data_IF_261373541519
#
_entry.id   IF_261373541519
#
_cell.length_a   1.000
_cell.length_b   1.000
_cell.length_c   1.000
_cell.angle_alpha   90.00
_cell.angle_beta   90.00
_cell.angle_gamma   90.00
#
_symmetry.space_group_name_H-M   'P 1'
#
loop_
_entity.id
_entity.type
_entity.pdbx_description
1 polymer ?
#
# COMPACT_ATOMS: atom_id res chain seq x y z
N UNK A 1 1.32 -1.31 -24.73
CA UNK A 1 1.16 -0.74 -23.17
C UNK A 1 0.21 -1.95 -23.41
N UNK A 2 -0.59 -3.28 -24.57
CA UNK A 2 -1.18 -4.18 -23.22
C UNK A 2 -1.01 -5.43 -22.72
N UNK A 3 0.86 -6.03 -22.99
CA UNK A 3 1.80 -6.52 -22.87
C UNK A 3 2.45 -6.53 -21.35
N UNK A 4 1.78 -4.77 -20.55
CA UNK A 4 2.89 -4.14 -19.21
C UNK A 4 2.19 -4.81 -18.49
N UNK A 5 1.15 -4.72 -18.25
CA UNK A 5 -0.09 -5.45 -16.52
C UNK A 5 -0.47 -6.55 -16.54
N UNK A 6 -0.05 -7.66 -17.73
CA UNK A 6 -0.89 -8.43 -17.87
C UNK A 6 -1.88 -8.90 -17.73
N UNK A 7 -2.76 -10.13 -17.35
CA UNK A 7 -3.89 -9.52 -17.32
C UNK A 7 -5.09 -8.71 -16.80
N UNK A 8 -4.44 -7.67 -15.63
CA UNK A 8 -5.01 -6.89 -15.26
C UNK A 8 -4.86 -5.70 -16.46
N UNK A 9 -4.65 -5.64 -17.68
CA UNK A 9 -4.40 -4.37 -18.76
C UNK A 9 -6.06 -4.33 -18.45
N UNK A 10 -7.23 -4.55 -18.61
CA UNK A 10 -8.71 -4.61 -18.90
C UNK A 10 -9.05 -3.27 -17.71
N UNK A 11 -8.34 -3.47 -17.03
CA UNK A 11 -8.66 -2.54 -15.27
C UNK A 11 -7.42 -1.41 -15.68
N UNK A 12 -6.49 -1.24 -16.56
CA UNK A 12 -5.70 0.02 -16.89
C UNK A 12 -6.57 0.56 -18.07
N UNK A 13 -7.36 0.26 -19.23
CA UNK A 13 -8.03 0.64 -20.32
C UNK A 13 -9.12 1.19 -19.79
N UNK A 14 -9.82 0.69 -18.75
CA UNK A 14 -11.29 1.15 -18.45
C UNK A 14 -10.99 2.68 -17.77
N UNK A 15 -10.04 2.65 -17.24
CA UNK A 15 -9.70 4.22 -16.54
C UNK A 15 -10.69 3.77 -15.03
N UNK A 16 -11.21 2.88 -14.89
CA UNK A 16 -11.84 2.68 -13.48
C UNK A 16 -11.01 2.90 -12.36
N UNK A 17 -9.69 2.44 -12.28
CA UNK A 17 -8.66 2.69 -11.17
C UNK A 17 -8.68 3.41 -10.43
N UNK A 18 -9.15 4.69 -10.72
CA UNK A 18 -8.93 5.63 -9.93
C UNK A 18 -10.27 5.46 -8.50
N UNK A 19 -11.03 5.25 -9.10
CA UNK A 19 -12.62 4.69 -7.80
C UNK A 19 -11.87 3.94 -6.70
N UNK A 20 -10.58 2.93 -7.06
CA UNK A 20 -9.90 2.64 -6.42
C UNK A 20 -9.37 3.08 -5.46
N UNK A 21 -8.66 4.17 -5.69
CA UNK A 21 -8.00 5.03 -4.74
C UNK A 21 -8.48 5.77 -2.91
N UNK A 22 -9.67 6.05 -3.31
CA UNK A 22 -10.68 5.89 -2.46
C UNK A 22 -11.74 4.90 -1.67
N UNK A 23 -11.35 4.04 -3.16
CA UNK A 23 -12.86 2.71 -2.82
C UNK A 23 -14.55 3.37 -2.76
N UNK A 24 -14.19 4.51 -3.25
CA UNK A 24 -15.63 5.19 -3.34
C UNK A 24 -16.56 6.18 -4.40
N UNK A 25 -17.23 6.46 -4.42
CA UNK A 25 -18.19 6.77 -5.68
C UNK A 25 -18.92 5.97 -6.56
N UNK A 26 -19.51 6.24 -7.95
CA UNK A 26 -20.49 4.93 -8.25
C UNK A 26 -20.05 3.59 -9.49
N UNK A 27 -18.37 4.15 -9.56
CA UNK A 27 -17.70 3.05 -10.74
C UNK A 27 -16.76 2.42 -9.54
N UNK A 28 -16.66 2.30 -8.11
CA UNK A 28 -15.88 1.21 -6.90
C UNK A 28 -16.68 -0.26 -7.09
N UNK A 29 -17.68 -0.79 -7.55
CA UNK A 29 -18.11 -1.66 -7.62
C UNK A 29 -17.54 -2.43 -8.52
N UNK A 30 -17.61 -1.67 -9.73
CA UNK A 30 -17.40 -2.29 -11.37
C UNK A 30 -15.75 -2.04 -11.72
N UNK A 31 -14.95 -1.39 -10.77
CA UNK A 31 -13.30 -1.52 -10.83
C UNK A 31 -13.03 -2.60 -10.27
N UNK A 32 -13.39 -2.72 -8.87
CA UNK A 32 -13.13 -3.94 -7.83
C UNK A 32 -13.56 -4.71 -8.83
N UNK A 33 -14.94 -4.94 -8.94
CA UNK A 33 -15.34 -6.35 -10.11
C UNK A 33 -14.26 -6.91 -10.81
N UNK A 34 -14.24 -5.69 -12.00
CA UNK A 34 -12.71 -5.97 -13.11
C UNK A 34 -11.54 -6.74 -12.56
N UNK A 35 -11.18 -6.23 -11.12
CA UNK A 35 -10.04 -6.37 -10.49
C UNK A 35 -10.12 -8.33 -10.46
N UNK A 36 -11.15 -9.03 -9.66
CA UNK A 36 -11.25 -9.69 -9.67
C UNK A 36 -11.40 -10.62 -10.42
N UNK A 37 -12.49 -10.14 -11.91
CA UNK A 37 -12.37 -11.00 -12.50
C UNK A 37 -10.99 -11.28 -13.40
N UNK A 38 -10.04 -10.34 -13.61
CA UNK A 38 -8.73 -10.41 -13.87
C UNK A 38 -7.94 -11.77 -13.00
N UNK A 39 -8.29 -11.87 -11.77
CA UNK A 39 -7.49 -12.58 -10.93
C UNK A 39 -7.66 -14.06 -11.06
N UNK A 40 -8.90 -14.31 -11.42
CA UNK A 40 -10.24 -15.37 -12.25
C UNK A 40 -9.30 -15.94 -13.32
N UNK A 41 -9.22 -14.96 -14.02
CA UNK A 41 -8.43 -14.97 -15.55
C UNK A 41 -6.87 -15.99 -15.38
N UNK A 42 -6.08 -15.68 -14.69
CA UNK A 42 -4.94 -16.14 -14.56
C UNK A 42 -4.25 -17.42 -13.90
N UNK A 43 -3.99 -18.28 -14.54
CA UNK A 43 -3.19 -19.32 -14.12
C UNK A 43 -2.17 -19.32 -12.91
N UNK A 44 -1.33 -18.30 -12.95
CA UNK A 44 -0.96 -17.79 -11.75
C UNK A 44 -0.90 -16.65 -11.19
N UNK A 45 -2.32 -16.36 -10.80
CA UNK A 45 -2.68 -15.18 -10.26
C UNK A 45 -1.84 -14.23 -9.29
N UNK A 46 -0.63 -15.01 -8.46
CA UNK A 46 0.02 -14.33 -7.04
C UNK A 46 1.44 -13.82 -7.95
N UNK A 47 1.80 -14.22 -9.26
CA UNK A 47 3.24 -14.04 -9.79
C UNK A 47 2.33 -12.43 -10.34
N UNK A 48 1.36 -12.51 -11.16
CA UNK A 48 1.12 -11.40 -11.83
C UNK A 48 0.51 -9.93 -10.67
N UNK A 49 0.10 -10.46 -9.45
CA UNK A 49 -0.20 -9.66 -8.33
C UNK A 49 1.33 -8.96 -7.95
N UNK A 50 2.11 -10.05 -7.75
CA UNK A 50 3.42 -9.64 -7.35
C UNK A 50 3.74 -8.83 -8.52
N UNK A 51 3.70 -8.71 -10.09
CA UNK A 51 4.79 -8.14 -11.01
C UNK A 51 4.02 -6.91 -10.77
N UNK A 52 3.01 -6.42 -10.46
CA UNK A 52 2.09 -5.26 -10.40
C UNK A 52 3.19 -4.19 -9.38
N UNK A 53 3.81 -5.17 -8.41
CA UNK A 53 4.40 -3.94 -7.55
C UNK A 53 5.72 -3.71 -7.61
N UNK A 54 6.21 -4.44 -8.90
CA UNK A 54 7.42 -4.30 -9.21
C UNK A 54 7.70 -2.49 -10.19
N UNK A 55 6.23 -2.23 -10.63
CA UNK A 55 6.15 -1.08 -11.17
C UNK A 55 6.74 -0.02 -10.20
N UNK A 56 7.58 0.92 -11.08
CA UNK A 56 7.54 1.91 -10.53
C UNK A 56 6.47 3.04 -10.47
N UNK A 57 5.21 3.14 -11.19
CA UNK A 57 4.20 3.92 -10.81
C UNK A 57 3.25 3.26 -9.88
N UNK A 58 2.29 4.23 -9.12
CA UNK A 58 1.60 3.95 -7.96
C UNK A 58 0.48 2.99 -8.71
N UNK A 59 -0.15 3.50 -9.55
CA UNK A 59 -1.52 2.92 -10.29
C UNK A 59 -1.24 1.30 -10.14
N UNK A 60 -0.32 0.68 -11.38
CA UNK A 60 -0.24 -1.07 -10.67
C UNK A 60 -0.23 -1.54 -9.10
N UNK A 61 0.41 -0.60 -8.09
CA UNK A 61 0.57 -1.31 -6.59
C UNK A 61 -0.90 -0.73 -6.01
N UNK A 62 -1.74 0.30 -6.80
CA UNK A 62 -3.49 0.14 -6.09
C UNK A 62 -4.01 -1.17 -6.64
N UNK A 63 -3.61 -1.02 -7.82
CA UNK A 63 -4.29 -2.82 -8.77
C UNK A 63 -4.29 -3.69 -7.78
N UNK A 64 -2.55 -4.09 -7.66
CA UNK A 64 -2.26 -5.37 -6.82
C UNK A 64 -2.83 -4.98 -5.50
N UNK A 65 -3.02 -4.15 -4.75
CA UNK A 65 -3.40 -4.08 -3.15
C UNK A 65 -4.98 -4.42 -3.12
N UNK A 66 -6.01 -4.15 -4.18
CA UNK A 66 -7.16 -4.83 -4.24
C UNK A 66 -7.18 -5.76 -4.76
N UNK A 67 -6.49 -6.77 -5.63
CA UNK A 67 -5.93 -8.00 -6.22
C UNK A 67 -5.45 -8.36 -4.60
N UNK A 68 -5.10 -8.49 -3.87
CA UNK A 68 -4.33 -9.36 -3.06
C UNK A 68 -5.17 -9.35 -1.37
N UNK A 69 -5.60 -8.29 -1.64
CA UNK A 69 -6.75 -8.10 0.01
C UNK A 69 -7.95 -9.42 -0.52
N UNK A 70 -8.35 -9.52 -2.03
CA UNK A 70 -9.23 -10.41 -2.30
C UNK A 70 -8.54 -12.24 -2.11
N UNK A 71 -7.45 -12.54 -1.85
CA UNK A 71 -7.20 -13.74 -1.70
C UNK A 71 -6.25 -14.00 -0.38
N UNK A 72 -6.31 -15.76 -0.57
CA UNK A 72 -5.53 -16.04 0.70
C UNK A 72 -3.55 -15.34 1.02
N UNK A 73 -3.31 -15.92 2.30
CA UNK A 73 -1.87 -15.64 2.28
C UNK A 73 -0.91 -16.23 1.03
N UNK A 74 0.26 -14.89 0.40
CA UNK A 74 1.07 -15.47 -0.41
C UNK A 74 1.92 -14.59 -0.05
N UNK A 75 3.11 -15.55 0.54
CA UNK A 75 4.59 -15.06 0.80
C UNK A 75 5.72 -14.23 -0.25
N UNK A 76 5.44 -14.23 -1.23
CA UNK A 76 6.33 -13.68 -2.93
C UNK A 76 4.91 -12.47 -3.01
N UNK A 77 3.92 -12.05 -3.41
CA UNK A 77 3.20 -11.01 -3.20
C UNK A 77 3.51 -9.97 -2.05
N UNK A 78 3.19 -10.56 -0.92
CA UNK A 78 3.53 -10.27 0.42
C UNK A 78 4.88 -9.60 0.58
N UNK A 79 6.10 -10.17 -0.11
CA UNK A 79 7.12 -9.65 0.01
C UNK A 79 7.32 -8.32 -1.25
N UNK A 80 6.48 -8.66 -2.22
CA UNK A 80 6.55 -7.41 -3.22
C UNK A 80 6.28 -6.49 -2.76
N UNK A 81 4.12 -6.33 -2.04
CA UNK A 81 4.10 -5.26 -1.77
C UNK A 81 5.06 -4.44 -0.51
N UNK A 82 5.67 -5.50 0.05
CA UNK A 82 6.20 -4.48 1.15
C UNK A 82 7.16 -4.17 0.27
N UNK A 83 8.28 -4.38 -0.90
CA UNK A 83 9.68 -3.70 -1.28
C UNK A 83 8.90 -2.69 -1.88
N UNK A 84 7.43 -2.42 -2.76
CA UNK A 84 6.57 -1.50 -3.05
C UNK A 84 6.66 0.10 -2.01
N UNK A 85 6.06 -0.96 -0.86
CA UNK A 85 5.76 0.38 0.45
C UNK A 85 7.30 0.70 0.94
N UNK A 86 7.88 -0.11 0.85
CA UNK A 86 9.31 0.80 1.42
C UNK A 86 9.89 1.46 0.24
N UNK A 87 9.74 1.42 -1.09
CA UNK A 87 10.02 2.62 -2.09
C UNK A 87 9.43 3.97 -1.60
N UNK A 88 8.47 3.80 -1.20
CA UNK A 88 7.36 4.89 -0.65
C UNK A 88 7.14 5.22 -1.82
N UNK A 89 6.17 4.13 -2.27
CA UNK A 89 4.83 4.63 -3.53
C UNK A 89 3.92 5.36 -2.73
N UNK A 90 3.54 6.14 -3.67
CA UNK A 90 2.56 7.20 -3.56
C UNK A 90 0.82 7.10 -2.94
N UNK A 91 0.99 5.59 -2.67
CA UNK A 91 -0.41 4.67 -2.21
C UNK A 91 0.10 3.76 -0.78
N UNK A 92 1.14 4.41 -0.72
CA UNK A 92 1.69 3.98 1.00
C UNK A 92 0.48 3.36 1.66
N UNK A 93 -0.68 4.16 2.12
CA UNK A 93 -1.31 4.28 2.82
C UNK A 93 -2.24 2.82 2.66
N UNK A 94 -3.11 2.52 1.02
CA UNK A 94 -3.59 1.67 0.42
C UNK A 94 -2.48 0.58 0.76
N UNK A 95 -1.67 0.35 0.52
CA UNK A 95 -0.45 -0.85 0.97
C UNK A 95 -0.03 -1.20 1.81
N UNK A 96 -0.74 -0.28 2.99
CA UNK A 96 -0.32 -0.88 4.64
C UNK A 96 -1.55 -1.48 4.88
N UNK A 97 -2.55 -1.53 4.07
CA UNK A 97 -3.69 -1.81 4.68
C UNK A 97 -3.47 -2.95 3.73
N UNK A 98 -3.69 -3.21 2.52
CA UNK A 98 -3.24 -4.65 1.88
C UNK A 98 -2.51 -5.38 2.89
N UNK A 99 -1.46 -5.09 3.16
CA UNK A 99 -0.14 -5.88 3.89
C UNK A 99 -0.61 -6.22 5.69
N UNK A 100 -1.61 -5.47 6.03
CA UNK A 100 -2.49 -5.42 7.66
C UNK A 100 -3.57 -6.39 7.27
N UNK A 101 -4.17 -6.45 5.98
CA UNK A 101 -5.82 -7.61 5.88
C UNK A 101 -4.63 -9.19 5.63
N UNK A 102 -3.34 -9.59 4.89
CA UNK A 102 -3.00 -10.26 4.15
C UNK A 102 -2.07 -11.04 4.15
N UNK A 103 -0.72 -10.18 5.16
CA UNK A 103 0.29 -11.06 5.65
C UNK A 103 0.16 -11.01 7.14
N UNK A 104 -0.07 -12.62 7.46
CA UNK A 104 -0.30 -12.78 9.02
C UNK A 104 0.95 -12.04 9.90
N UNK A 105 2.26 -11.83 9.09
CA UNK A 105 3.17 -11.51 9.92
C UNK A 105 3.60 -9.93 9.76
N UNK A 106 1.96 -9.08 9.71
CA UNK A 106 2.05 -7.75 9.76
C UNK A 106 2.50 -7.20 11.32
N UNK A 107 2.42 -7.07 12.22
CA UNK A 107 2.66 -6.84 13.63
C UNK A 107 4.39 -6.69 13.51
N UNK A 108 4.99 -7.86 13.21
CA UNK A 108 6.42 -8.21 13.09
C UNK A 108 6.58 -7.16 11.97
N UNK A 109 6.40 -7.11 10.80
CA UNK A 109 6.99 -6.33 9.80
C UNK A 109 6.55 -4.97 9.80
N UNK A 110 5.70 -4.56 10.48
CA UNK A 110 4.98 -3.12 10.88
C UNK A 110 6.41 -2.88 12.38
N UNK A 111 6.49 -3.27 13.14
CA UNK A 111 7.23 -3.05 14.12
C UNK A 111 8.38 -2.60 13.58
N UNK A 112 9.56 -3.67 13.09
CA UNK A 112 10.21 -3.26 12.40
C UNK A 112 11.22 -2.15 11.74
N UNK A 113 9.62 -1.49 10.91
CA UNK A 113 9.90 -0.28 9.99
C UNK A 113 9.83 0.82 11.14
N UNK A 114 8.82 0.72 11.82
CA UNK A 114 8.47 1.95 12.94
C UNK A 114 10.17 2.03 13.77
N UNK A 115 10.83 1.26 14.35
CA UNK A 115 11.96 0.99 14.52
C UNK A 115 13.26 1.61 14.18
N UNK A 116 12.96 1.43 12.67
CA UNK A 116 13.94 1.87 12.16
C UNK A 116 13.31 3.11 11.26
N UNK A 117 12.22 4.14 11.72
CA UNK A 117 12.06 5.13 11.50
C UNK A 117 11.61 4.77 9.30
N UNK A 118 10.76 3.83 9.49
CA UNK A 118 10.51 3.42 7.89
C UNK A 118 11.24 4.62 6.80
N UNK A 119 12.36 3.26 6.75
CA UNK A 119 13.59 4.25 5.61
C UNK A 119 13.03 4.54 4.17
N UNK A 120 13.06 5.08 2.99
CA UNK A 120 12.56 4.84 2.20
C UNK A 120 13.50 4.26 0.87
N UNK A 121 13.23 3.33 0.41
CA UNK A 121 14.29 2.82 -0.42
C UNK A 121 15.18 3.79 -1.39
N UNK A 122 16.06 4.61 -1.27
CA UNK A 122 16.21 5.61 -2.26
C UNK A 122 16.62 4.85 -3.81
N UNK A 123 17.46 3.60 -4.01
CA UNK A 123 17.60 2.88 -5.08
C UNK A 123 16.64 2.85 -6.20
N UNK A 124 15.37 2.43 -5.61
CA UNK A 124 13.99 2.54 -5.82
C UNK A 124 13.78 3.83 -6.58
N UNK A 125 13.79 5.07 -6.10
CA UNK A 125 13.08 6.73 -6.33
C UNK A 125 13.63 7.12 -7.76
N UNK A 126 15.31 6.82 -7.64
CA UNK A 126 16.28 7.30 -9.09
C UNK A 126 15.42 6.95 -10.47
N UNK A 127 15.26 5.77 -10.59
CA UNK A 127 14.05 4.89 -11.49
C UNK A 127 13.26 5.65 -12.10
N UNK A 128 12.44 6.32 -11.07
CA UNK A 128 10.65 7.35 -11.31
C UNK A 128 11.28 7.99 -12.18
N UNK A 129 9.89 8.47 -13.12
CA UNK A 129 9.89 9.33 -13.90
C UNK A 129 10.32 11.17 -13.55
N UNK A 130 10.72 11.81 -14.53
CA UNK A 130 11.44 13.07 -13.65
C UNK A 130 10.67 14.21 -13.32
N UNK A 131 9.23 13.91 -13.30
CA UNK A 131 8.75 14.86 -12.53
C UNK A 131 7.95 14.44 -11.31
N UNK A 132 8.18 13.23 -10.77
CA UNK A 132 8.09 12.32 -9.52
C UNK A 132 9.28 13.26 -8.70
N UNK A 133 10.46 12.69 -9.39
CA UNK A 133 11.47 12.79 -8.97
C UNK A 133 11.57 14.21 -8.39
N UNK A 134 11.42 15.79 -8.61
CA UNK A 134 11.99 16.96 -8.21
C UNK A 134 10.63 17.05 -7.02
N UNK A 135 9.63 16.26 -6.76
CA UNK A 135 8.95 16.36 -5.58
C UNK A 135 9.25 15.95 -4.17
N UNK A 136 10.00 14.28 -4.74
CA UNK A 136 10.09 13.47 -3.77
C UNK A 136 11.50 13.06 -3.56
N UNK A 137 12.63 13.32 -4.38
CA UNK A 137 14.06 12.91 -3.82
C UNK A 137 14.51 14.22 -3.30
N UNK A 138 14.03 14.98 -2.98
CA UNK A 138 14.60 16.09 -2.13
C UNK A 138 14.33 15.61 -0.11
N UNK A 139 15.42 15.98 0.99
CA UNK A 139 15.17 15.57 1.96
C UNK A 139 13.68 15.61 2.46
N UNK A 140 12.94 16.36 2.32
CA UNK A 140 11.79 17.02 2.60
C UNK A 140 10.87 15.97 2.03
N UNK A 141 11.00 16.04 0.76
CA UNK A 141 10.38 14.57 0.15
C UNK A 141 10.56 12.99 0.58
N UNK A 142 11.63 12.97 1.24
CA UNK A 142 11.60 11.52 1.38
C UNK A 142 11.36 11.82 3.30
N UNK A 143 11.39 12.04 4.12
CA UNK A 143 10.94 12.87 5.11
C UNK A 143 9.14 12.40 4.77
N UNK A 144 8.66 13.11 4.32
CA UNK A 144 7.33 12.78 4.08
C UNK A 144 6.68 11.41 3.73
N UNK A 145 7.51 10.79 2.78
CA UNK A 145 7.24 9.65 2.75
C UNK A 145 7.11 8.55 3.58
N UNK A 146 8.33 8.53 4.46
CA UNK A 146 8.92 8.00 5.80
C UNK A 146 7.51 8.52 6.84
N UNK A 147 7.13 9.54 6.86
CA UNK A 147 6.09 9.65 7.96
C UNK A 147 4.83 9.64 7.15
N UNK A 148 4.45 9.11 6.14
CA UNK A 148 3.49 9.09 5.68
C UNK A 148 3.50 7.48 5.94
N UNK A 149 4.40 6.53 5.72
CA UNK A 149 4.24 5.04 6.47
C UNK A 149 4.43 4.96 7.75
N UNK A 150 4.86 5.57 8.37
CA UNK A 150 4.41 5.31 10.09
C UNK A 150 3.26 6.41 10.68
N UNK A 151 2.49 6.91 10.15
CA UNK A 151 1.15 7.08 10.26
C UNK A 151 0.20 5.89 9.65
N UNK A 152 0.59 5.38 9.01
CA UNK A 152 -0.49 4.26 7.97
C UNK A 152 0.04 2.81 9.09
N UNK A 153 0.75 2.55 9.19
CA UNK A 153 1.63 1.53 9.89
C UNK A 153 0.76 1.44 11.65
N UNK A 154 1.11 3.18 12.18
CA UNK A 154 1.27 3.10 13.78
C UNK A 154 -0.59 2.50 13.73
N UNK A 155 -1.21 3.88 13.06
CA UNK A 155 -2.79 3.19 13.27
C UNK A 155 -3.70 1.80 12.79
N UNK A 156 -3.15 1.41 11.83
CA UNK A 156 -3.74 0.21 11.97
C UNK A 156 -3.09 -1.00 12.92
N UNK A 157 -1.65 -1.02 13.39
CA UNK A 157 -1.10 -1.98 13.98
C UNK A 157 -2.09 -1.00 15.71
N UNK A 158 -2.50 -0.22 15.90
CA UNK A 158 -3.67 0.31 17.06
C UNK A 158 -4.67 -0.90 17.04
N UNK A 159 -5.52 -1.23 15.55
CA UNK A 159 -6.44 -1.86 15.24
C UNK A 159 -6.37 -3.37 15.66
N UNK A 160 -4.94 -3.79 15.38
CA UNK A 160 -4.78 -5.11 16.13
C UNK A 160 -5.68 -5.65 17.06
N UNK A 161 -6.16 -6.92 17.34
CA UNK A 161 -7.02 -7.26 18.04
C UNK A 161 -6.30 -7.83 19.52
N UNK A 162 -5.22 -8.29 19.29
CA UNK A 162 -3.92 -7.91 20.68
C UNK A 162 -2.75 -6.86 20.19
N UNK A 163 -3.31 -5.50 20.68
CA UNK A 163 -2.32 -4.30 20.78
C UNK A 163 -0.98 -4.89 20.57
N UNK A 164 0.38 -5.12 19.77
CA UNK A 164 1.58 -4.89 19.92
C UNK A 164 2.22 -4.33 21.25
N UNK A 165 3.21 -5.06 22.28
CA UNK A 165 4.06 -4.40 23.37
C UNK A 165 4.99 -3.44 22.44
N UNK A 166 5.54 -3.58 21.49
CA UNK A 166 6.63 -2.39 21.06
C UNK A 166 5.60 -1.23 20.17
N UNK A 167 4.59 -1.07 20.05
CA UNK A 167 3.55 0.15 19.91
C UNK A 167 3.57 0.92 20.70
N UNK A 168 3.60 0.82 21.93
CA UNK A 168 3.34 1.73 22.98
C UNK A 168 4.67 2.46 23.63
N UNK A 169 5.65 1.64 23.31
CA UNK A 169 7.17 2.06 23.56
C UNK A 169 7.66 3.01 22.67
N UNK A 170 7.28 2.18 21.22
CA UNK A 170 7.57 3.44 19.68
C UNK A 170 6.47 4.60 19.91
N UNK A 171 5.54 4.90 20.43
CA UNK A 171 4.78 5.85 20.74
C UNK A 171 4.87 7.08 21.78
N UNK A 172 6.43 6.62 22.99
CA UNK A 172 6.54 7.17 23.68
C UNK A 172 7.90 7.71 23.28
N UNK A 173 8.68 7.34 21.82
CA UNK A 173 9.66 8.18 21.56
C UNK A 173 9.31 9.03 20.86
N UNK A 174 9.53 10.10 21.54
CA UNK A 174 9.76 11.63 20.50
C UNK A 174 10.42 11.54 18.97
N UNK A 175 11.63 11.15 18.63
CA UNK A 175 11.95 10.72 17.63
C UNK A 175 10.73 10.48 16.23
N UNK A 176 9.87 9.27 16.73
CA UNK A 176 8.56 8.66 16.17
C UNK A 176 7.69 10.00 15.96
N UNK A 177 6.91 11.05 17.59
CA UNK A 177 6.42 11.51 17.18
C UNK A 177 6.65 12.83 15.93
N UNK A 178 7.54 13.59 16.56
CA UNK A 178 8.14 14.55 15.68
C UNK A 178 8.18 13.56 13.77
N UNK A 179 8.36 12.80 13.50
CA UNK A 179 8.01 12.11 12.27
C UNK A 179 6.70 12.16 11.67
N UNK A 180 5.39 11.38 12.76
CA UNK A 180 4.30 11.48 13.04
C UNK A 180 3.71 12.82 12.41
N UNK A 181 4.51 14.02 13.13
CA UNK A 181 3.66 15.14 12.82
C UNK A 181 4.11 15.67 11.30
N UNK A 182 5.00 15.36 10.82
CA UNK A 182 5.21 16.01 9.71
C UNK A 182 4.71 14.82 8.33
N UNK A 183 3.31 14.35 8.79
CA UNK A 183 2.66 13.29 7.97
C UNK A 183 1.16 14.61 7.45
N UNK A 184 1.69 15.70 6.31
CA UNK A 184 0.52 16.75 6.07
C UNK A 184 -0.78 15.85 5.23
N UNK A 185 -0.61 14.60 4.41
CA UNK A 185 -1.54 14.19 3.81
C UNK A 185 -2.35 13.31 4.74
N UNK A 186 -2.20 13.28 6.05
CA UNK A 186 -3.19 12.40 6.97
C UNK A 186 -3.34 10.96 6.68
N UNK A 187 -2.02 10.27 6.25
CA UNK A 187 -2.50 9.18 5.80
C UNK A 187 -2.36 7.95 7.23
N UNK A 188 -2.75 8.30 7.81
CA UNK A 188 -3.31 7.62 8.80
C UNK A 188 -4.84 7.68 8.93
N UNK A 189 -5.96 8.45 8.42
CA UNK A 189 -7.02 8.62 8.34
C UNK A 189 -7.32 7.71 6.99
N UNK A 190 -6.41 8.12 6.04
CA UNK A 190 -6.57 7.60 4.32
C UNK A 190 -6.61 6.25 4.56
N UNK A 191 -5.90 5.65 5.31
CA UNK A 191 -5.38 3.87 5.63
C UNK A 191 -6.82 3.75 6.39
N UNK A 192 -7.23 4.31 7.45
CA UNK A 192 -8.53 3.63 8.17
C UNK A 192 -9.44 3.58 7.28
N UNK A 193 -10.04 5.29 6.22
CA UNK A 193 -10.56 5.14 5.64
C UNK A 193 -11.00 3.88 4.32
N UNK A 194 -9.62 3.58 3.95
CA UNK A 194 -9.73 2.82 2.48
C UNK A 194 -9.75 1.49 3.14
N UNK A 195 -9.94 0.73 4.64
CA UNK A 195 -9.72 -0.02 5.53
C UNK A 195 -11.13 -0.51 5.44
N UNK A 196 -11.93 0.95 6.26
CA UNK A 196 -13.62 1.06 6.40
C UNK A 196 -14.68 0.88 4.80
N UNK A 197 -14.15 1.08 4.11
CA UNK A 197 -14.50 0.91 2.54
C UNK A 197 -14.54 -0.78 1.72
N UNK A 198 -13.15 -0.99 2.27
CA UNK A 198 -12.92 -2.25 2.01
C UNK A 198 -14.02 -3.31 2.47
N UNK A 199 -14.17 -3.30 3.38
CA UNK A 199 -15.23 -3.72 4.58
C UNK A 199 -16.90 -3.71 3.91
N UNK A 200 -16.80 -2.41 3.57
CA UNK A 200 -18.21 -1.87 2.77
C UNK A 200 -18.72 -2.70 1.92
N UNK A 201 -17.30 -2.67 0.97
CA UNK A 201 -17.68 -3.85 -0.17
C UNK A 201 -17.23 -5.44 -0.01
N UNK A 202 -16.81 -6.06 1.16
CA UNK A 202 -16.88 -7.42 1.51
C UNK A 202 -15.48 -7.92 0.55
N UNK A 203 -14.89 -7.29 1.07
CA UNK A 203 -13.32 -7.54 0.12
C UNK A 203 -12.36 -7.99 1.26
N UNK A 204 -11.95 -9.31 1.15
CA UNK A 204 -11.00 -9.61 1.88
C UNK A 204 -11.43 -10.18 3.08
N UNK A 205 -12.53 -9.96 3.80
CA UNK A 205 -13.10 -10.46 5.09
C UNK A 205 -13.82 -11.74 4.77
#
# INVERSE_FOLDING_TARGET
MAAEFGVFSPVFKSGNYLSLLHLGGPDVKQAVTLVLECCQRSSDQYEEIANLFDHLDWRPHLVGAVALTARPYNKQACSKLWEAFDAGSWVTPQLAVAAFLCDPTFSIQAGNRIRSRCPVNRSRLVEQPALDRHISSGPAGISQRSAKAASSLVRLAGLLASRPEWLDDELASPDLTDLLATDIDHSAEIAQHWLDNLKVLSIGL
#
